data_IF_099828965644
#
_entry.id   IF_099828965644
#
_cell.length_a   1.000
_cell.length_b   1.000
_cell.length_c   1.000
_cell.angle_alpha   90.00
_cell.angle_beta   90.00
_cell.angle_gamma   90.00
#
_symmetry.space_group_name_H-M   'P 1'
#
loop_
_entity.id
_entity.type
_entity.pdbx_description
1 polymer ?
#
# COMPACT_ATOMS: atom_id res chain seq x y z
N UNK A 1 2.38 13.67 -37.02
CA UNK A 1 1.99 14.22 -35.95
C UNK A 1 1.26 12.97 -35.28
N UNK A 2 1.58 11.79 -35.29
CA UNK A 2 1.75 11.15 -34.05
C UNK A 2 2.65 10.61 -32.89
N UNK A 3 3.34 10.94 -33.03
CA UNK A 3 5.49 11.59 -32.71
C UNK A 3 4.94 11.98 -31.70
N UNK A 4 4.20 12.79 -30.46
CA UNK A 4 3.92 13.13 -29.51
C UNK A 4 3.37 12.13 -28.18
N UNK A 5 3.68 10.95 -28.77
CA UNK A 5 3.16 9.25 -27.92
C UNK A 5 4.35 8.63 -27.68
N UNK A 6 5.22 9.77 -27.31
CA UNK A 6 6.56 8.66 -26.78
C UNK A 6 6.56 8.20 -25.26
N UNK A 7 5.88 6.73 -25.37
CA UNK A 7 5.71 6.85 -23.40
C UNK A 7 6.77 6.23 -22.62
N UNK A 8 7.36 7.34 -22.87
CA UNK A 8 8.72 7.03 -21.91
C UNK A 8 9.54 6.89 -22.21
N UNK A 9 10.15 6.22 -23.00
CA UNK A 9 10.78 4.89 -23.56
C UNK A 9 10.33 4.02 -22.88
N UNK A 10 9.32 3.77 -22.25
CA UNK A 10 9.51 2.39 -21.05
C UNK A 10 9.66 0.94 -21.78
N UNK A 11 10.60 0.20 -21.11
CA UNK A 11 10.63 -1.00 -21.71
C UNK A 11 9.31 -2.20 -21.18
N UNK A 12 9.64 -3.15 -21.79
CA UNK A 12 8.29 -4.05 -21.12
C UNK A 12 8.15 -4.55 -19.70
N UNK A 13 8.93 -4.67 -18.87
CA UNK A 13 9.18 -4.89 -17.54
C UNK A 13 8.32 -3.31 -16.60
N UNK A 14 8.86 -2.07 -17.04
CA UNK A 14 8.50 -1.24 -16.67
C UNK A 14 7.29 -0.66 -16.83
N UNK A 15 7.12 -0.52 -18.56
CA UNK A 15 5.61 -0.97 -18.96
C UNK A 15 4.16 -1.35 -17.95
N UNK A 16 4.70 -2.77 -17.65
CA UNK A 16 3.86 -3.83 -16.77
C UNK A 16 3.81 -3.34 -15.51
N UNK A 17 5.04 -2.52 -14.46
CA UNK A 17 4.82 -2.48 -13.19
C UNK A 17 4.13 -0.77 -13.34
N UNK A 18 4.07 0.12 -14.28
CA UNK A 18 3.01 1.07 -14.62
C UNK A 18 2.13 1.18 -14.43
N UNK A 19 1.53 -0.36 -15.52
CA UNK A 19 0.03 -0.36 -15.68
C UNK A 19 -0.40 -0.75 -14.41
N UNK A 20 0.52 -1.95 -13.86
CA UNK A 20 0.27 -2.14 -12.55
C UNK A 20 0.02 -1.46 -11.21
N UNK A 21 0.84 -0.43 -11.01
CA UNK A 21 0.49 0.56 -9.93
C UNK A 21 -0.82 1.75 -10.25
N UNK A 22 -0.83 1.74 -11.87
CA UNK A 22 -2.48 2.64 -12.25
C UNK A 22 -3.02 1.40 -12.11
N UNK A 23 -3.32 0.52 -11.84
CA UNK A 23 -4.35 -0.27 -11.92
C UNK A 23 -5.23 -0.17 -10.69
N UNK A 24 -4.14 -0.85 -10.03
CA UNK A 24 -4.43 -1.02 -8.20
C UNK A 24 -5.06 0.45 -7.61
N UNK A 25 -4.02 1.22 -7.88
CA UNK A 25 -4.39 2.44 -7.35
C UNK A 25 -5.76 3.55 -8.02
N UNK A 26 -6.33 3.07 -9.55
CA UNK A 26 -7.72 3.21 -9.46
C UNK A 26 -8.85 2.94 -8.76
N UNK A 27 -8.45 1.18 -8.76
CA UNK A 27 -9.93 0.22 -7.67
C UNK A 27 -10.73 1.11 -6.36
N UNK A 28 -9.77 1.99 -5.64
CA UNK A 28 -10.77 2.94 -4.67
C UNK A 28 -11.12 3.75 -4.98
N UNK A 29 -10.31 4.54 -6.30
CA UNK A 29 -11.52 5.87 -6.78
C UNK A 29 -12.68 5.17 -7.43
N UNK A 30 -12.59 4.41 -8.27
CA UNK A 30 -13.54 3.70 -9.08
C UNK A 30 -14.96 3.28 -8.01
N UNK A 31 -14.81 2.40 -7.09
CA UNK A 31 -15.19 2.44 -6.61
C UNK A 31 -15.74 3.09 -5.04
N UNK A 32 -15.06 4.44 -5.07
CA UNK A 32 -15.74 5.45 -4.11
C UNK A 32 -16.74 5.76 -5.38
N UNK A 33 -16.36 6.22 -6.23
CA UNK A 33 -17.43 6.80 -7.17
C UNK A 33 -18.91 5.83 -7.50
N UNK A 34 -18.55 4.71 -7.85
CA UNK A 34 -19.60 3.12 -7.33
C UNK A 34 -20.45 3.66 -6.12
N UNK A 35 -19.61 3.60 -5.14
CA UNK A 35 -20.51 3.94 -3.41
C UNK A 35 -21.31 5.17 -3.47
N UNK A 36 -20.90 6.41 -4.13
CA UNK A 36 -21.56 7.75 -4.16
C UNK A 36 -22.90 7.33 -5.04
N UNK A 37 -22.74 6.87 -6.23
CA UNK A 37 -23.69 7.12 -6.83
C UNK A 37 -24.80 5.52 -6.39
N UNK A 38 -24.62 4.71 -5.79
CA UNK A 38 -25.32 3.41 -5.63
C UNK A 38 -25.48 3.66 -3.89
N UNK A 39 -25.11 4.08 -2.86
CA UNK A 39 -25.46 4.77 -1.28
C UNK A 39 -25.35 3.60 -0.86
N UNK A 40 -24.22 2.42 -1.85
CA UNK A 40 -24.22 0.97 -0.52
C UNK A 40 -23.59 0.95 0.56
N UNK A 41 -22.31 1.78 0.44
CA UNK A 41 -20.94 1.56 1.51
C UNK A 41 -21.45 1.87 2.54
N UNK A 42 -21.60 1.14 3.59
CA UNK A 42 -21.73 1.77 5.41
C UNK A 42 -20.21 2.51 5.50
N UNK A 43 -21.42 3.60 6.12
CA UNK A 43 -19.75 5.14 6.43
C UNK A 43 -18.35 4.70 7.11
N UNK A 44 -18.77 3.35 8.16
CA UNK A 44 -17.72 3.04 9.01
C UNK A 44 -16.46 2.44 7.93
N UNK A 45 -16.59 1.73 6.71
CA UNK A 45 -15.63 1.14 5.90
C UNK A 45 -15.26 2.67 5.00
N UNK A 46 -15.76 3.66 4.53
CA UNK A 46 -15.71 5.04 4.07
C UNK A 46 -14.38 5.86 4.96
N UNK A 47 -14.61 5.60 6.26
CA UNK A 47 -13.55 6.51 6.81
C UNK A 47 -12.61 5.81 7.12
N UNK A 48 -12.46 4.27 7.53
CA UNK A 48 -11.41 3.47 7.67
C UNK A 48 -10.48 3.48 6.66
N UNK A 49 -11.05 3.64 5.19
CA UNK A 49 -10.29 4.02 4.21
C UNK A 49 -9.83 4.82 4.00
N UNK A 50 -10.15 6.13 3.81
CA UNK A 50 -9.58 7.58 4.22
C UNK A 50 -8.62 7.83 5.43
N UNK A 51 -9.07 7.05 6.65
CA UNK A 51 -7.59 7.25 7.93
C UNK A 51 -6.68 6.25 6.72
N UNK A 52 -7.26 5.28 6.18
CA UNK A 52 -5.46 4.48 5.96
C UNK A 52 -4.94 5.17 4.85
N UNK A 53 -5.18 6.13 3.65
CA UNK A 53 -5.01 6.96 2.79
C UNK A 53 -3.76 7.50 3.86
N UNK A 54 -4.16 8.35 4.90
CA UNK A 54 -3.63 9.04 5.45
C UNK A 54 -2.56 8.91 6.15
N UNK A 55 -2.75 7.48 6.45
CA UNK A 55 -1.59 6.55 7.32
C UNK A 55 -0.65 6.24 6.27
N UNK A 56 -0.87 5.58 5.46
CA UNK A 56 0.18 5.74 4.11
C UNK A 56 0.82 6.43 4.02
N UNK A 57 -0.45 7.48 3.43
CA UNK A 57 0.85 9.04 2.85
C UNK A 57 1.71 9.59 4.23
N UNK A 58 1.39 9.53 5.10
CA UNK A 58 2.43 10.50 6.61
C UNK A 58 2.91 9.46 7.16
N UNK A 59 2.65 7.81 7.12
CA UNK A 59 3.38 6.82 7.57
C UNK A 59 4.70 6.09 6.90
N UNK A 60 4.44 5.99 5.76
CA UNK A 60 5.76 5.81 4.41
C UNK A 60 6.08 6.49 3.33
N UNK A 61 4.65 6.55 2.21
CA UNK A 61 4.85 6.88 1.27
C UNK A 61 5.26 8.22 0.95
N UNK A 62 4.85 9.43 1.74
CA UNK A 62 5.99 10.44 1.27
C UNK A 62 7.20 10.61 1.83
N UNK A 63 8.19 9.96 2.84
CA UNK A 63 8.57 9.94 3.33
C UNK A 63 9.92 9.07 2.34
N UNK A 64 9.52 7.83 1.68
CA UNK A 64 10.17 7.19 0.76
C UNK A 64 9.99 7.74 -0.55
N UNK A 65 9.12 8.14 -0.84
CA UNK A 65 9.18 9.13 -2.31
C UNK A 65 10.00 10.06 -2.52
N UNK A 66 10.42 10.95 -1.12
CA UNK A 66 11.54 11.88 -1.10
C UNK A 66 12.35 11.54 -0.48
N UNK A 67 12.87 10.87 -0.16
CA UNK A 67 14.35 10.35 0.45
C UNK A 67 13.93 10.89 1.92
N UNK A 68 13.02 11.91 2.77
CA UNK A 68 13.38 12.42 3.28
C UNK A 68 14.03 12.33 4.53
N UNK A 69 14.20 10.97 5.21
CA UNK A 69 15.29 10.88 6.32
C UNK A 69 16.58 9.29 6.07
N UNK A 70 17.52 9.48 5.55
CA UNK A 70 18.23 8.48 5.72
C UNK A 70 18.47 7.47 4.43
N UNK A 71 17.67 7.82 3.27
CA UNK A 71 17.30 6.95 2.18
C UNK A 71 16.95 7.72 0.77
N UNK A 72 16.92 6.88 -0.14
CA UNK A 72 17.52 7.89 -1.45
C UNK A 72 15.73 8.01 -2.09
N UNK A 73 15.78 9.49 -2.73
CA UNK A 73 14.28 9.58 -3.31
C UNK A 73 14.35 8.98 -4.56
N UNK A 74 12.83 8.48 -4.66
CA UNK A 74 12.28 7.61 -5.56
C UNK A 74 12.78 7.37 -7.16
N UNK A 75 13.22 8.92 -7.28
CA UNK A 75 13.79 8.98 -8.87
C UNK A 75 15.34 8.88 -8.82
N UNK A 76 15.91 8.51 -7.91
CA UNK A 76 17.20 8.32 -7.69
C UNK A 76 17.73 7.29 -7.60
N UNK A 77 16.66 6.42 -6.91
CA UNK A 77 16.46 5.07 -7.34
C UNK A 77 15.78 4.67 -8.16
N UNK A 78 15.31 4.66 -9.63
CA UNK A 78 14.63 4.17 -10.14
C UNK A 78 15.06 4.71 -11.79
N UNK A 79 14.89 4.24 -12.89
CA UNK A 79 15.06 4.48 -14.09
C UNK A 79 14.29 6.20 -14.99
N UNK A 80 14.97 7.10 -15.94
CA UNK A 80 14.38 8.31 -16.12
C UNK A 80 13.11 7.72 -16.64
N UNK A 81 12.67 6.70 -17.27
CA UNK A 81 11.80 6.03 -18.55
C UNK A 81 10.63 6.21 -16.85
N UNK A 82 10.87 5.20 -16.12
CA UNK A 82 10.03 4.94 -14.77
C UNK A 82 9.19 6.26 -14.21
N UNK A 83 10.49 7.26 -14.02
CA UNK A 83 9.80 8.74 -13.19
C UNK A 83 9.19 9.52 -14.07
N UNK A 84 9.46 9.17 -15.40
CA UNK A 84 8.66 10.14 -16.19
C UNK A 84 7.20 9.56 -16.80
N UNK A 85 7.04 7.86 -16.32
CA UNK A 85 5.99 7.65 -16.42
C UNK A 85 5.07 7.54 -15.23
N UNK A 86 5.18 7.51 -13.93
CA UNK A 86 5.42 7.96 -12.73
C UNK A 86 6.08 8.96 -12.06
N UNK A 87 5.24 10.61 -12.02
CA UNK A 87 6.52 11.72 -11.26
C UNK A 87 6.60 11.13 -9.98
N UNK A 88 7.88 11.93 -9.71
CA UNK A 88 7.70 12.01 -7.86
C UNK A 88 6.51 12.36 -7.62
N UNK A 89 6.07 13.59 -7.27
CA UNK A 89 4.73 13.78 -7.16
C UNK A 89 3.56 13.70 -6.94
N UNK A 90 3.68 12.43 -7.99
CA UNK A 90 2.11 10.99 -7.96
C UNK A 90 2.73 10.22 -7.74
N UNK A 91 3.59 9.69 -7.07
CA UNK A 91 4.36 8.35 -6.81
C UNK A 91 3.71 8.09 -5.16
N UNK A 92 3.89 9.05 -4.28
CA UNK A 92 3.22 8.73 -3.08
C UNK A 92 2.04 8.49 -2.63
N UNK A 93 0.96 9.27 -3.80
CA UNK A 93 -0.20 9.48 -4.33
C UNK A 93 -0.83 8.09 -4.49
N UNK A 94 -0.50 7.45 -5.79
CA UNK A 94 -0.38 6.09 -6.16
C UNK A 94 -0.63 4.84 -4.84
N UNK A 95 0.76 5.01 -4.67
CA UNK A 95 0.96 3.87 -3.73
C UNK A 95 0.26 4.13 -2.92
N UNK A 96 -0.25 5.32 -2.10
CA UNK A 96 -1.38 5.71 -0.68
C UNK A 96 -2.48 4.93 -0.88
N UNK A 97 -2.85 4.56 -2.65
CA UNK A 97 -3.66 4.33 -3.20
C UNK A 97 -4.15 2.65 -3.46
N UNK A 98 -2.82 2.45 -3.44
CA UNK A 98 -2.98 0.92 -3.50
C UNK A 98 -2.82 0.25 -2.24
N UNK A 99 -2.16 1.01 -0.92
CA UNK A 99 -2.13 0.78 0.39
C UNK A 99 -3.68 0.47 1.09
N UNK A 100 -4.69 1.64 0.06
CA UNK A 100 -6.11 1.65 0.33
C UNK A 100 -7.19 0.54 0.11
N UNK A 101 -6.23 0.14 -1.13
CA UNK A 101 -6.85 -0.92 -1.66
C UNK A 101 -6.59 -2.17 -1.07
N UNK A 102 -5.22 -2.41 -0.73
CA UNK A 102 -4.72 -3.73 -0.08
C UNK A 102 -5.66 -3.89 1.08
N UNK A 103 -5.90 -2.61 2.29
CA UNK A 103 -6.56 -2.39 3.16
C UNK A 103 -8.08 -3.16 3.11
N UNK A 104 -8.66 -2.50 2.21
CA UNK A 104 -10.20 -2.57 1.73
C UNK A 104 -10.15 -4.37 1.36
N UNK A 105 -9.30 -4.76 0.85
CA UNK A 105 -9.20 -6.60 0.22
C UNK A 105 -9.25 -6.77 1.55
N UNK A 106 -8.26 -6.83 2.39
CA UNK A 106 -8.26 -7.10 3.62
C UNK A 106 -9.83 -6.66 4.64
N UNK A 107 -10.55 -6.28 4.37
CA UNK A 107 -11.72 -5.72 5.29
C UNK A 107 -12.79 -6.71 4.49
N UNK A 108 -12.76 -6.87 3.35
CA UNK A 108 -13.75 -7.48 2.37
C UNK A 108 -13.69 -9.44 3.09
N UNK A 109 -12.04 -9.57 3.05
CA UNK A 109 -11.65 -10.91 3.66
C UNK A 109 -11.94 -11.14 4.51
N UNK A 110 -11.98 -10.70 6.02
CA UNK A 110 -12.20 -10.38 7.19
C UNK A 110 -14.09 -10.46 7.59
N UNK A 111 -14.52 -9.71 6.43
CA UNK A 111 -16.20 -9.83 6.48
C UNK A 111 -16.74 -11.04 5.56
N UNK A 112 -15.97 -11.86 4.86
CA UNK A 112 -16.45 -13.22 4.24
C UNK A 112 -16.36 -14.04 5.02
N UNK A 113 -14.94 -14.50 5.46
CA UNK A 113 -14.49 -15.09 6.81
C UNK A 113 -15.83 -15.36 7.89
N UNK A 114 -16.30 -14.18 8.24
CA UNK A 114 -17.11 -13.98 9.41
C UNK A 114 -19.04 -14.00 8.69
N UNK A 115 -18.78 -14.44 7.46
CA UNK A 115 -20.34 -14.13 6.90
C UNK A 115 -21.26 -15.31 7.27
N UNK A 116 -22.38 -15.09 7.82
CA UNK A 116 -23.57 -15.45 8.85
C UNK A 116 -22.88 -15.52 10.21
N UNK A 117 -21.93 -14.69 10.76
CA UNK A 117 -21.65 -14.77 11.93
C UNK A 117 -22.26 -13.44 12.42
N UNK A 118 -21.57 -12.82 13.78
CA UNK A 118 -21.72 -11.38 14.38
C UNK A 118 -20.57 -10.99 13.76
N UNK A 119 -20.50 -9.92 13.01
CA UNK A 119 -19.59 -9.00 12.88
C UNK A 119 -18.48 -8.74 12.96
N UNK A 120 -17.34 -9.10 12.36
CA UNK A 120 -15.72 -8.92 12.65
C UNK A 120 -14.97 -7.78 13.56
N UNK A 121 -15.82 -6.93 13.18
CA UNK A 121 -15.64 -5.31 13.37
C UNK A 121 -16.66 -4.78 14.55
N UNK A 122 -16.64 -5.73 15.50
CA UNK A 122 -18.06 -5.20 16.77
C UNK A 122 -16.75 -4.80 17.72
N UNK A 123 -16.06 -5.40 17.99
CA UNK A 123 -15.00 -5.60 19.04
C UNK A 123 -13.89 -6.24 18.62
N UNK A 124 -12.69 -6.45 19.52
CA UNK A 124 -11.18 -7.30 19.13
C UNK A 124 -10.87 -8.51 19.35
N UNK A 125 -10.92 -9.00 18.12
CA UNK A 125 -10.70 -10.73 17.93
C UNK A 125 -9.23 -10.88 17.25
N UNK A 126 -9.01 -11.57 18.27
CA UNK A 126 -7.54 -11.99 17.56
C UNK A 126 -7.59 -12.95 16.39
N UNK A 127 -8.69 -13.89 15.91
CA UNK A 127 -8.63 -14.14 14.44
C UNK A 127 -8.81 -13.27 13.50
N UNK A 128 -9.34 -12.36 13.74
CA UNK A 128 -9.55 -11.30 12.38
C UNK A 128 -8.43 -10.12 12.78
N UNK A 129 -7.67 -10.18 13.29
CA UNK A 129 -6.69 -9.17 13.56
C UNK A 129 -5.43 -10.17 12.94
N UNK A 130 -5.52 -11.78 12.78
CA UNK A 130 -4.48 -12.37 12.10
C UNK A 130 -4.84 -12.20 10.75
N UNK A 131 -5.93 -12.95 10.50
CA UNK A 131 -6.39 -12.43 8.88
C UNK A 131 -5.95 -11.54 8.32
N UNK A 132 -5.92 -10.34 9.02
CA UNK A 132 -5.52 -8.77 8.49
C UNK A 132 -4.28 -9.04 8.57
N UNK A 133 -3.64 -9.34 9.52
CA UNK A 133 -1.71 -9.38 9.22
C UNK A 133 -2.09 -10.01 8.30
N UNK A 134 -1.79 -11.47 8.40
CA UNK A 134 -1.46 -12.46 7.35
C UNK A 134 -2.05 -11.74 5.94
N UNK A 135 -3.13 -11.25 5.43
CA UNK A 135 -2.99 -10.89 4.43
C UNK A 135 -2.23 -9.73 3.94
N UNK A 136 -1.41 -8.74 5.01
CA UNK A 136 -0.90 -7.49 4.58
C UNK A 136 0.76 -8.57 4.81
N UNK A 137 0.86 -8.80 5.63
CA UNK A 137 2.05 -9.76 5.00
C UNK A 137 2.50 -10.47 3.74
N UNK A 138 1.62 -11.08 3.51
CA UNK A 138 1.59 -11.87 1.88
C UNK A 138 1.35 -10.92 0.80
N UNK A 139 0.74 -9.87 0.81
CA UNK A 139 0.67 -9.20 -0.52
C UNK A 139 2.16 -7.93 0.39
N UNK A 140 2.34 -7.77 1.24
CA UNK A 140 3.79 -6.65 0.77
C UNK A 140 5.12 -7.79 0.58
N UNK A 141 5.06 -9.35 0.68
CA UNK A 141 6.24 -9.42 0.35
C UNK A 141 5.80 -10.10 -1.36
N UNK A 142 4.55 -10.27 -1.88
CA UNK A 142 4.42 -9.65 -3.27
C UNK A 142 4.66 -8.57 -3.43
N UNK A 143 4.46 -7.61 -3.30
CA UNK A 143 5.23 -6.20 -3.60
C UNK A 143 6.39 -5.73 -3.98
N UNK A 144 7.27 -6.53 -2.92
CA UNK A 144 8.76 -6.12 -2.34
C UNK A 144 9.48 -7.50 -3.26
N UNK A 145 8.91 -8.14 -3.25
CA UNK A 145 9.78 -9.00 -4.18
C UNK A 145 9.22 -8.62 -6.13
N UNK A 146 8.50 -8.62 -6.75
CA UNK A 146 7.21 -8.30 -7.83
C UNK A 146 7.38 -6.74 -8.33
N UNK A 147 7.34 -5.96 -7.31
CA UNK A 147 7.28 -4.82 -7.92
C UNK A 147 8.34 -3.66 -7.66
N UNK A 148 8.50 -3.57 -6.03
CA UNK A 148 9.82 -2.97 -5.56
C UNK A 148 11.28 -2.74 -5.83
N UNK A 149 11.31 -4.37 -6.61
CA UNK A 149 12.55 -4.65 -6.99
C UNK A 149 12.98 -3.90 -8.39
N UNK A 150 11.98 -3.71 -9.25
CA UNK A 150 12.05 -2.92 -10.54
C UNK A 150 12.00 -1.46 -9.91
N UNK A 151 11.93 -1.26 -8.88
CA UNK A 151 11.71 0.60 -8.53
C UNK A 151 13.06 0.83 -7.54
N UNK A 152 14.07 -0.54 -7.63
CA UNK A 152 15.32 0.02 -6.42
C UNK A 152 16.37 -0.46 -7.57
N UNK A 153 17.51 0.72 -7.76
CA UNK A 153 18.66 0.43 -8.51
C UNK A 153 19.62 0.19 -7.26
N UNK A 154 20.74 -0.12 -7.82
CA UNK A 154 22.27 -0.70 -7.28
C UNK A 154 22.21 0.29 -5.95
N UNK A 155 22.09 1.12 -5.63
CA UNK A 155 22.12 1.80 -4.39
C UNK A 155 20.69 2.00 -3.47
N UNK A 156 19.49 0.79 -3.32
CA UNK A 156 18.33 1.47 -3.34
C UNK A 156 18.49 1.47 -1.91
N UNK A 157 18.63 2.27 -0.71
CA UNK A 157 18.55 2.56 0.47
C UNK A 157 16.58 3.60 0.61
N UNK A 158 16.14 2.61 1.29
CA UNK A 158 14.54 3.23 1.74
C UNK A 158 14.88 4.06 3.09
N UNK A 159 14.03 5.32 3.01
CA UNK A 159 13.98 6.29 3.90
C UNK A 159 13.47 5.79 5.39
N UNK A 160 13.67 6.04 6.40
CA UNK A 160 13.14 6.22 7.45
C UNK A 160 11.71 6.54 7.26
N UNK A 161 10.90 6.20 8.11
CA UNK A 161 9.07 6.81 8.23
C UNK A 161 8.47 6.47 9.38
N UNK A 162 7.44 7.50 10.06
CA UNK A 162 6.95 6.89 11.41
C UNK A 162 6.22 5.48 11.27
N UNK A 163 6.64 4.49 10.72
CA UNK A 163 5.88 3.27 10.53
C UNK A 163 7.36 2.53 9.90
N UNK A 164 7.88 2.76 9.61
CA UNK A 164 9.07 2.59 9.25
C UNK A 164 10.89 2.70 10.39
N UNK A 165 10.29 2.44 11.50
CA UNK A 165 11.40 3.12 12.77
C UNK A 165 12.60 2.74 12.98
N UNK A 166 12.69 1.63 12.84
CA UNK A 166 14.24 1.49 11.73
C UNK A 166 14.70 2.17 11.19
N UNK A 167 14.30 2.21 9.62
CA UNK A 167 14.59 2.63 8.29
C UNK A 167 15.38 2.17 7.96
N UNK A 168 16.71 2.55 7.07
CA UNK A 168 17.78 1.76 6.14
C UNK A 168 18.80 1.37 7.15
N UNK A 169 19.18 1.86 9.15
CA UNK A 169 19.59 1.64 10.35
C UNK A 169 20.02 0.40 10.57
N UNK A 170 18.81 -0.20 10.60
CA UNK A 170 18.88 -2.04 10.95
C UNK A 170 17.81 -2.05 9.85
N UNK A 171 18.03 -2.41 8.22
CA UNK A 171 16.93 -3.50 7.53
C UNK A 171 17.99 -4.62 7.24
N UNK A 172 17.70 -5.72 8.37
CA UNK A 172 18.34 -6.84 7.53
C UNK A 172 17.60 -7.77 6.83
N UNK A 173 17.73 -8.46 5.50
CA UNK A 173 17.31 -9.41 4.66
C UNK A 173 16.65 -10.60 5.54
N UNK A 174 15.61 -10.54 5.94
CA UNK A 174 14.65 -11.81 6.26
C UNK A 174 14.87 -13.46 5.46
N UNK A 175 14.84 -12.87 4.44
CA UNK A 175 14.83 -14.31 3.36
C UNK A 175 14.71 -13.46 1.93
N UNK A 176 14.85 -14.72 0.36
CA UNK A 176 14.84 -14.04 -0.47
C UNK A 176 13.75 -15.02 -1.28
N UNK A 177 12.63 -14.22 -2.46
CA UNK A 177 12.07 -14.77 -3.45
C UNK A 177 13.00 -14.81 -5.00
N UNK A 178 13.39 -15.66 -5.38
CA UNK A 178 14.05 -15.72 -6.76
C UNK A 178 15.14 -14.56 -6.73
N UNK A 179 15.82 -14.97 -5.67
CA UNK A 179 17.47 -13.72 -5.65
C UNK A 179 17.12 -12.53 -5.09
N UNK A 180 15.51 -11.99 -4.75
CA UNK A 180 15.44 -11.08 -4.81
C UNK A 180 14.97 -10.85 -3.16
N UNK A 181 15.58 -9.94 -2.45
CA UNK A 181 15.28 -9.94 -0.87
C UNK A 181 13.84 -9.34 -0.08
N UNK A 182 13.31 -10.08 0.43
CA UNK A 182 12.61 -9.59 1.50
C UNK A 182 13.20 -8.97 2.60
N UNK A 183 12.83 -7.68 3.19
CA UNK A 183 13.47 -6.74 3.77
C UNK A 183 12.96 -6.57 5.40
N UNK A 184 13.29 -6.57 6.27
CA UNK A 184 12.20 -6.54 8.26
C UNK A 184 11.93 -4.82 8.23
N UNK A 185 12.60 -3.61 7.17
CA UNK A 185 11.79 -2.00 7.05
C UNK A 185 10.46 -2.49 6.49
N UNK A 186 10.51 -2.98 5.45
CA UNK A 186 9.34 -3.12 4.47
C UNK A 186 7.99 -3.82 5.04
N UNK A 187 8.38 -5.05 5.84
CA UNK A 187 7.33 -5.60 6.28
C UNK A 187 6.96 -5.11 7.49
N UNK A 188 8.01 -4.13 8.82
CA UNK A 188 7.64 -3.52 9.91
C UNK A 188 6.36 -2.71 9.16
N UNK A 189 6.28 -1.84 8.60
CA UNK A 189 4.96 -0.57 7.99
C UNK A 189 3.85 -1.55 8.44
N UNK A 190 2.97 -2.57 7.74
CA UNK A 190 2.09 -3.58 7.87
C UNK A 190 2.55 -4.24 9.72
N UNK A 191 3.27 -4.70 10.37
CA UNK A 191 3.38 -5.07 11.24
C UNK A 191 2.71 -4.05 11.98
N UNK A 192 3.25 -2.61 12.24
CA UNK A 192 2.60 -1.85 12.77
C UNK A 192 1.08 -0.92 12.37
N UNK A 193 0.95 -1.47 11.05
CA UNK A 193 -0.23 -0.73 11.00
C UNK A 193 -1.51 -1.47 10.83
N UNK A 194 -1.11 -3.27 10.95
CA UNK A 194 -2.51 -4.32 11.37
C UNK A 194 -3.46 -3.56 12.36
N UNK A 195 -2.88 -3.61 13.52
CA UNK A 195 -3.85 -3.19 14.89
C UNK A 195 -4.39 -1.89 14.40
N UNK A 196 -3.97 -0.93 13.99
CA UNK A 196 -4.07 0.65 14.05
C UNK A 196 -5.48 0.92 13.11
N UNK A 197 -5.06 -0.20 12.12
CA UNK A 197 -6.21 -0.60 11.11
C UNK A 197 -7.40 -1.30 11.47
N UNK A 198 -7.50 -2.17 12.27
CA UNK A 198 -8.04 -2.79 12.79
C UNK A 198 -9.13 -2.54 13.90
N UNK A 199 -8.48 -1.93 14.79
CA UNK A 199 -8.89 -0.89 15.71
C UNK A 199 -9.84 0.33 15.48
N UNK A 200 -9.18 1.10 13.89
CA UNK A 200 -10.18 2.11 13.64
C UNK A 200 -11.45 1.44 12.32
N UNK A 201 -11.18 0.56 12.17
CA UNK A 201 -12.59 -0.19 11.62
C UNK A 201 -13.24 -0.60 12.39
N UNK A 202 -13.60 -0.85 13.85
CA UNK A 202 -14.41 -1.02 14.74
C UNK A 202 -14.32 -0.17 15.57
N UNK A 203 -13.67 1.06 15.77
CA UNK A 203 -14.01 2.43 15.78
C UNK A 203 -14.99 3.08 15.21
N UNK A 204 -15.54 3.11 13.86
CA UNK A 204 -15.86 3.18 12.85
C UNK A 204 -17.39 2.33 12.57
N UNK A 205 -16.58 1.37 12.61
CA UNK A 205 -18.13 0.11 12.65
C UNK A 205 -18.86 0.31 13.70
N UNK A 206 -18.40 0.48 14.76
CA UNK A 206 -19.50 0.80 16.31
C UNK A 206 -19.93 2.06 16.44
N UNK A 207 -19.36 3.69 15.68
CA UNK A 207 -19.72 4.75 15.48
C UNK A 207 -20.97 4.74 14.68
N UNK A 208 -20.80 3.97 13.59
CA UNK A 208 -21.64 4.09 12.40
C UNK A 208 -22.59 2.99 12.31
N UNK A 209 -23.07 2.50 13.03
CA UNK A 209 -23.72 1.14 13.46
C UNK A 209 -25.03 1.48 13.75
N UNK A 210 -26.11 1.99 12.21
CA UNK A 210 -27.46 1.68 12.51
C UNK A 210 -27.86 -0.15 12.86
#
# INVERSE_FOLDING_TARGET
MLDNLNFCELNNFELWLVIRIYFVASVPIILMLYSLWTRKISLSVLYTLICTFIIAALGWEIWLTYGLAGGLPVDERRSAMLTCAIPVDLNWFLNSLADVTVVWIGLLLARFIYRGKQSPFLEWKWPVFFILLFWFLIQNIYVEAFIYHMQLGSNGDLSWAPMSPLGSWFNPTLFEIVGRPITLQAQTCWILVTPIIYALSIFFYNRYKK
#
